data_IF_181784068926
#
_entry.id   IF_181784068926
#
_cell.length_a   1.000
_cell.length_b   1.000
_cell.length_c   1.000
_cell.angle_alpha   90.00
_cell.angle_beta   90.00
_cell.angle_gamma   90.00
#
_symmetry.space_group_name_H-M   'P 1'
#
loop_
_entity.id
_entity.type
_entity.pdbx_description
1 polymer ?
#
# COMPACT_ATOMS: atom_id res chain seq x y z
N UNK A 1 13.22 -5.20 -6.71
CA UNK A 1 12.77 -4.37 -7.50
C UNK A 1 11.17 -3.63 -6.68
N UNK A 2 11.33 -2.16 -6.24
CA UNK A 2 10.73 -2.05 -5.81
C UNK A 2 9.58 -1.37 -6.94
N UNK A 3 8.26 -0.86 -6.34
CA UNK A 3 7.03 -0.36 -6.86
C UNK A 3 6.57 0.83 -6.30
N UNK A 4 6.26 1.59 -7.33
CA UNK A 4 6.14 3.25 -6.48
C UNK A 4 4.42 2.94 -6.38
N UNK A 5 4.19 3.26 -5.32
CA UNK A 5 2.77 2.95 -4.37
C UNK A 5 2.07 4.72 -5.30
N UNK A 6 0.34 4.27 -5.47
CA UNK A 6 0.54 5.45 -5.56
C UNK A 6 -0.92 5.50 -4.10
N UNK A 7 0.16 6.74 -3.56
CA UNK A 7 -0.41 6.96 -2.37
C UNK A 7 -2.06 7.77 -2.29
N UNK A 8 -2.53 8.32 -3.10
CA UNK A 8 -3.70 8.68 -2.81
C UNK A 8 -4.45 7.28 -3.57
N UNK A 9 -5.06 6.47 -3.84
CA UNK A 9 -5.19 5.56 -4.32
C UNK A 9 -5.16 4.54 -2.92
N UNK A 10 -3.62 4.67 -2.02
CA UNK A 10 -3.78 3.59 -0.95
C UNK A 10 -4.93 4.52 0.11
N UNK A 11 -4.51 5.69 0.41
CA UNK A 11 -5.31 6.39 1.29
C UNK A 11 -6.85 6.15 1.27
N UNK A 12 -6.87 6.29 -0.17
CA UNK A 12 -8.54 6.02 -0.89
C UNK A 12 -9.30 4.23 0.06
N UNK A 13 -8.10 3.73 -0.43
CA UNK A 13 -8.71 2.25 -0.18
C UNK A 13 -8.68 2.19 2.00
N UNK A 14 -7.59 3.10 1.91
CA UNK A 14 -7.46 3.14 3.75
C UNK A 14 -9.03 3.22 4.22
N UNK A 15 -9.45 4.64 3.97
CA UNK A 15 -10.54 5.04 4.20
C UNK A 15 -12.05 4.14 3.95
N UNK A 16 -11.90 3.59 2.88
CA UNK A 16 -12.97 2.76 2.32
C UNK A 16 -13.25 1.68 3.22
N UNK A 17 -11.98 1.36 3.92
CA UNK A 17 -11.73 -0.03 4.74
C UNK A 17 -12.06 0.12 6.22
N UNK A 18 -12.23 1.68 6.54
CA UNK A 18 -12.48 2.36 7.56
C UNK A 18 -10.83 2.34 8.32
N UNK A 19 -9.79 2.38 8.03
CA UNK A 19 -8.47 2.05 8.37
C UNK A 19 -8.28 3.46 8.70
N UNK A 20 -8.09 3.89 9.96
CA UNK A 20 -7.40 5.71 9.94
C UNK A 20 -6.22 5.69 10.46
N UNK A 21 -5.28 4.71 11.00
CA UNK A 21 -4.22 4.82 10.95
C UNK A 21 -3.07 3.95 10.47
N UNK A 22 -1.91 3.81 10.22
CA UNK A 22 -1.00 2.61 9.54
C UNK A 22 -1.02 1.55 10.66
N UNK A 23 -1.09 1.62 11.87
CA UNK A 23 -0.60 1.11 13.20
C UNK A 23 -2.16 -0.19 12.94
N UNK A 24 -3.39 0.60 12.52
CA UNK A 24 -4.71 -0.45 12.60
C UNK A 24 -3.96 -1.18 11.31
N UNK A 25 -3.50 -0.70 10.18
CA UNK A 25 -3.55 -1.34 8.94
C UNK A 25 -2.70 -2.48 9.07
N UNK A 26 -1.72 -2.06 10.23
CA UNK A 26 -0.40 -3.45 10.34
C UNK A 26 -1.40 -4.54 11.32
N UNK A 27 -2.18 -4.06 11.67
CA UNK A 27 -2.93 -5.51 12.48
C UNK A 27 -3.79 -5.98 11.90
N UNK A 28 -4.42 -5.52 11.07
CA UNK A 28 -5.67 -6.24 9.99
C UNK A 28 -4.91 -7.01 9.22
N UNK A 29 -3.87 -5.89 8.56
CA UNK A 29 -3.46 -6.76 7.24
C UNK A 29 -2.23 -7.84 7.60
N UNK A 30 -1.75 -7.91 8.46
CA UNK A 30 -0.48 -8.55 8.73
C UNK A 30 0.83 -8.12 8.49
N UNK A 31 0.75 -6.84 7.94
CA UNK A 31 2.41 -6.47 7.71
C UNK A 31 2.82 -5.64 8.49
N UNK A 32 4.09 -5.45 8.83
CA UNK A 32 4.44 -4.66 10.09
C UNK A 32 4.61 -3.73 9.81
N UNK A 33 4.12 -2.76 10.61
CA UNK A 33 4.23 -1.71 11.04
C UNK A 33 5.68 -0.99 10.63
N UNK A 34 6.50 -1.57 10.28
CA UNK A 34 7.91 -1.04 9.86
C UNK A 34 8.02 -0.91 8.55
N UNK A 35 7.62 -2.16 7.89
CA UNK A 35 7.66 -2.61 6.53
C UNK A 35 6.20 -0.75 5.97
N UNK A 36 5.21 -0.56 6.84
CA UNK A 36 4.06 0.41 6.25
C UNK A 36 4.64 1.87 6.38
N UNK A 37 5.52 1.80 7.43
CA UNK A 37 5.56 3.47 7.72
C UNK A 37 6.85 3.40 6.61
N UNK A 38 7.81 2.47 6.19
CA UNK A 38 8.69 2.76 5.16
C UNK A 38 8.16 2.97 4.02
N UNK A 39 7.23 1.96 3.30
CA UNK A 39 6.18 2.18 2.05
C UNK A 39 6.04 4.09 2.30
N UNK A 40 5.05 4.06 3.56
CA UNK A 40 4.36 5.41 3.07
C UNK A 40 5.53 6.79 3.07
N UNK A 41 6.38 6.67 3.80
CA UNK A 41 7.61 7.57 4.26
C UNK A 41 8.50 7.97 2.52
N UNK A 42 8.78 6.77 1.97
CA UNK A 42 9.44 6.41 0.36
C UNK A 42 8.56 6.60 -0.33
N UNK A 43 7.04 6.02 -0.54
CA UNK A 43 6.44 6.21 -1.74
C UNK A 43 6.86 5.04 -2.27
N UNK A 44 7.56 4.11 -1.81
CA UNK A 44 8.13 2.69 -2.62
C UNK A 44 7.74 1.50 -1.50
N UNK A 45 7.59 0.67 -2.25
CA UNK A 45 7.70 -0.66 -1.45
C UNK A 45 8.00 -1.99 -2.14
N UNK A 46 8.39 -2.98 -1.29
CA UNK A 46 8.34 -3.56 -2.44
C UNK A 46 7.73 -4.61 -3.10
N UNK A 47 7.87 -5.72 -3.65
CA UNK A 47 6.67 -6.35 -4.41
C UNK A 47 5.65 -7.09 -3.73
N UNK A 48 6.67 -8.11 -2.86
CA UNK A 48 5.82 -8.96 -1.63
C UNK A 48 4.43 -7.99 -0.70
N UNK A 49 5.83 -6.81 -0.14
CA UNK A 49 4.30 -5.91 0.52
C UNK A 49 3.62 -5.67 -0.60
N UNK A 50 3.58 -5.09 -1.36
CA UNK A 50 2.52 -4.27 -2.73
C UNK A 50 1.88 -5.73 -2.78
N UNK A 51 1.63 -6.52 -2.75
CA UNK A 51 0.76 -7.96 -3.20
C UNK A 51 0.31 -7.81 -2.08
N UNK A 52 0.64 -7.74 -0.54
CA UNK A 52 -0.54 -8.08 0.46
C UNK A 52 -1.38 -7.05 0.71
N UNK A 53 -0.50 -5.96 0.24
CA UNK A 53 -1.43 -5.07 0.41
C UNK A 53 -2.73 -4.67 -0.60
N UNK A 54 -2.55 -5.22 -1.86
CA UNK A 54 -3.38 -5.35 -2.53
C UNK A 54 -4.39 -6.54 -2.62
N UNK A 55 -3.99 -7.67 -1.92
CA UNK A 55 -5.04 -8.35 -1.29
C UNK A 55 -5.70 -8.11 -0.28
N UNK A 56 -5.05 -7.49 0.76
CA UNK A 56 -6.17 -7.42 1.85
C UNK A 56 -7.11 -6.30 1.34
N UNK A 57 -6.85 -5.18 0.67
CA UNK A 57 -7.35 -4.47 0.18
C UNK A 57 -8.68 -5.21 -0.74
N UNK A 58 -8.41 -6.01 -1.26
CA UNK A 58 -9.36 -6.48 -2.31
C UNK A 58 -9.67 -6.09 -3.51
N UNK A 59 -8.05 -5.15 -4.14
CA UNK A 59 -8.22 -4.65 -5.42
C UNK A 59 -6.97 -4.95 -6.20
N UNK A 60 -7.17 -4.51 -7.33
CA UNK A 60 -6.21 -5.01 -8.07
C UNK A 60 -4.64 -4.22 -7.94
N UNK A 61 -3.71 -4.66 -8.19
CA UNK A 61 -2.45 -4.11 -7.92
C UNK A 61 -2.10 -2.93 -8.86
N UNK A 62 -2.68 -3.13 -10.01
CA UNK A 62 -2.74 -1.98 -10.67
C UNK A 62 -3.28 -0.56 -9.79
N UNK A 63 -4.07 -0.39 -9.12
CA UNK A 63 -4.88 0.08 -8.50
C UNK A 63 -4.10 0.82 -7.50
N UNK A 64 -2.99 0.33 -7.42
CA UNK A 64 -2.15 0.87 -6.20
C UNK A 64 -0.77 1.42 -6.31
N UNK A 65 -0.88 1.02 -7.94
CA UNK A 65 0.85 1.55 -8.59
C UNK A 65 0.57 2.71 -9.39
N UNK A 66 1.52 3.45 -9.36
CA UNK A 66 2.25 4.37 -10.52
C UNK A 66 2.38 3.99 -11.53
N UNK A 67 1.57 4.06 -13.15
CA UNK A 67 2.22 3.57 -13.97
C UNK A 67 3.10 4.00 -14.33
N UNK A 68 4.14 3.24 -14.60
CA UNK A 68 5.69 3.25 -14.92
C UNK A 68 5.83 3.99 -16.37
N UNK A 69 4.90 4.82 -17.35
CA UNK A 69 5.00 4.78 -18.11
C UNK A 69 5.57 6.31 -18.15
N UNK A 70 6.21 6.90 -17.63
CA UNK A 70 6.84 8.00 -17.79
C UNK A 70 7.71 8.03 -19.03
N UNK A 71 7.28 7.87 -19.58
CA UNK A 71 8.29 8.44 -21.14
C UNK A 71 7.25 9.49 -22.06
#
# INVERSE_FOLDING_TARGET
MKIILNMSAFYSQMKKHGIETIRQLSRESGITCECLYGAVDRGVTSKETYWRLAKFFGCHIEDLQIPDETR
#
